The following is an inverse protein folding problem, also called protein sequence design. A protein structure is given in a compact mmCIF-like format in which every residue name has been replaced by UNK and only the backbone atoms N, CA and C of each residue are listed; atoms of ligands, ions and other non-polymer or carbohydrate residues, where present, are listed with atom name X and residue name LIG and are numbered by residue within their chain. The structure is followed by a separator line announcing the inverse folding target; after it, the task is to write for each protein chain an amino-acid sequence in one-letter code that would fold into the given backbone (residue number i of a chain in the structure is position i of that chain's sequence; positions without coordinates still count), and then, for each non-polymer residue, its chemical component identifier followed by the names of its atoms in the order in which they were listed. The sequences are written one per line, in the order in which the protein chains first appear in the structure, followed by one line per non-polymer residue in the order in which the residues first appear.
data_IF_166068064123
#
_entry.id   IF_166068064123
#
_cell.length_a   1.000
_cell.length_b   1.000
_cell.length_c   1.000
_cell.angle_alpha   90.00
_cell.angle_beta   90.00
_cell.angle_gamma   90.00
#
_symmetry.space_group_name_H-M   'P 1'
#
loop_
_entity.id
_entity.type
_entity.pdbx_description
1 polymer ?
#
# COMPACT_ATOMS: atom_id res chain seq x y z
N UNK A 1 8.12 -6.30 12.46
CA UNK A 1 8.89 -6.28 11.56
C UNK A 1 8.70 -4.61 11.37
N UNK A 2 10.21 -3.93 10.99
CA UNK A 2 10.24 -2.51 10.86
C UNK A 2 9.96 -2.58 9.56
N UNK A 3 8.97 -1.11 9.34
CA UNK A 3 8.72 -0.58 7.83
C UNK A 3 9.23 1.09 7.61
N UNK A 4 10.43 0.94 6.93
CA UNK A 4 10.84 2.45 6.91
C UNK A 4 10.65 2.20 4.79
N UNK A 5 10.44 4.20 4.73
CA UNK A 5 10.91 4.50 3.60
C UNK A 5 12.31 4.64 3.37
N UNK A 6 13.17 5.04 4.42
CA UNK A 6 14.35 5.32 4.14
C UNK A 6 15.40 3.74 3.77
N UNK A 7 16.77 4.52 2.71
CA UNK A 7 17.51 3.40 3.10
C UNK A 7 18.29 2.69 3.78
N UNK A 8 17.77 3.05 5.20
CA UNK A 8 18.41 2.64 6.45
C UNK A 8 17.83 2.32 7.46
N UNK A 9 18.21 1.93 8.26
CA UNK A 9 17.33 1.68 9.75
C UNK A 9 17.96 1.92 10.98
N UNK A 10 17.68 3.10 11.73
CA UNK A 10 18.78 3.46 12.70
C UNK A 10 19.52 2.73 13.47
N UNK A 11 20.48 3.03 14.02
CA UNK A 11 21.08 1.76 14.92
C UNK A 11 21.29 0.05 14.50
N UNK A 12 21.11 -0.26 13.15
CA UNK A 12 21.08 -1.40 12.58
C UNK A 12 21.93 -1.48 11.38
N UNK A 13 22.85 -2.38 11.37
CA UNK A 13 23.37 -2.82 9.74
C UNK A 13 22.56 -3.91 9.69
N UNK A 14 22.48 -3.90 7.82
CA UNK A 14 21.55 -4.46 7.43
C UNK A 14 22.25 -5.29 5.96
N UNK A 15 21.56 -6.71 5.80
CA UNK A 15 21.95 -7.25 4.86
C UNK A 15 20.28 -7.63 4.15
N UNK A 16 20.76 -7.56 2.24
CA UNK A 16 19.76 -7.04 1.83
C UNK A 16 19.33 -8.25 1.57
N UNK A 17 18.40 -8.95 1.00
CA UNK A 17 17.86 -10.44 0.89
C UNK A 17 16.83 -9.74 -0.50
N UNK A 18 15.66 -9.33 -0.89
CA UNK A 18 15.12 -8.91 -2.12
C UNK A 18 14.52 -7.98 -2.07
N UNK A 19 14.13 -7.82 -2.96
CA UNK A 19 12.62 -6.80 -3.69
C UNK A 19 11.42 -7.79 -3.50
N UNK A 20 10.30 -7.22 -2.50
CA UNK A 20 8.78 -7.85 -1.99
C UNK A 20 8.07 -6.89 -2.56
N UNK A 21 6.88 -7.17 -2.37
CA UNK A 21 5.96 -6.36 -2.78
C UNK A 21 4.30 -6.43 -2.28
N UNK A 22 3.62 -6.19 -2.55
CA UNK A 22 2.37 -6.70 -2.27
C UNK A 22 1.22 -5.71 -2.66
N UNK A 23 -0.33 -6.04 -3.41
CA UNK A 23 -0.91 -5.59 -3.94
C UNK A 23 -2.24 -5.83 -4.55
N UNK A 24 -3.22 -5.02 -4.39
CA UNK A 24 -4.66 -5.36 -3.90
C UNK A 24 -5.49 -4.38 -5.41
N UNK A 25 -6.53 -4.71 -6.05
CA UNK A 25 -7.39 -4.18 -6.46
C UNK A 25 -8.89 -4.11 -5.99
N UNK A 26 -9.09 -2.79 -5.56
CA UNK A 26 -10.72 -2.67 -4.21
C UNK A 26 -11.41 -1.85 -5.58
N UNK A 27 -12.72 -2.67 -5.31
CA UNK A 27 -13.68 -2.08 -5.87
C UNK A 27 -14.74 -1.10 -4.88
N UNK A 28 -15.32 -0.39 -4.98
CA UNK A 28 -16.58 0.09 -4.60
C UNK A 28 -17.69 -0.15 -5.22
N UNK A 29 -18.56 -0.59 -5.15
CA UNK A 29 -19.77 -0.55 -6.32
C UNK A 29 -20.66 0.57 -5.81
N UNK A 30 -20.44 1.85 -6.84
CA UNK A 30 -20.90 2.78 -6.56
C UNK A 30 -22.40 2.94 -7.30
N UNK A 31 -23.28 2.83 -6.33
CA UNK A 31 -24.33 3.01 -7.14
C UNK A 31 -24.78 4.55 -7.76
N UNK A 32 -25.78 5.09 -8.81
CA UNK A 32 -25.63 6.19 -9.27
C UNK A 32 -25.86 7.46 -8.27
N UNK A 33 -26.72 7.15 -6.75
CA UNK A 33 -26.54 8.38 -5.74
C UNK A 33 -24.96 8.49 -5.49
N UNK A 34 -24.57 7.51 -5.24
CA UNK A 34 -22.70 8.35 -4.82
C UNK A 34 -22.25 9.09 -5.92
N UNK A 35 -22.20 8.78 -7.18
CA UNK A 35 -21.94 9.30 -8.04
C UNK A 35 -22.35 10.46 -8.65
N UNK A 36 -23.84 10.44 -8.17
CA UNK A 36 -24.27 11.69 -8.01
C UNK A 36 -23.58 12.97 -6.45
N UNK A 37 -23.77 12.63 -5.44
CA UNK A 37 -22.51 12.78 -4.59
C UNK A 37 -21.50 13.00 -4.90
N UNK A 38 -20.57 12.33 -5.58
CA UNK A 38 -19.46 12.94 -6.00
C UNK A 38 -19.20 14.20 -7.40
N UNK A 39 -20.51 14.28 -7.76
CA UNK A 39 -20.26 15.16 -8.72
C UNK A 39 -21.02 16.30 -8.02
N UNK A 40 -21.45 16.44 -6.66
CA UNK A 40 -21.94 17.69 -6.01
C UNK A 40 -20.65 17.81 -5.28
N UNK A 41 -19.97 17.35 -4.94
CA UNK A 41 -19.10 17.46 -3.68
C UNK A 41 -17.27 18.57 -4.29
N UNK A 42 -17.92 20.20 -3.83
CA UNK A 42 -16.99 20.44 -4.75
C UNK A 42 -15.64 21.20 -3.34
N UNK A 43 -14.93 20.34 -3.82
CA UNK A 43 -13.51 20.98 -2.80
C UNK A 43 -13.03 20.27 -1.77
N UNK A 44 -13.89 18.89 -1.37
CA UNK A 44 -14.21 17.94 -0.49
C UNK A 44 -13.62 16.35 -0.78
N UNK A 45 -12.51 16.55 0.28
CA UNK A 45 -12.46 14.40 0.26
C UNK A 45 -13.53 13.80 0.46
N UNK A 46 -13.79 12.97 -0.74
CA UNK A 46 -14.88 12.33 -0.41
C UNK A 46 -14.45 10.79 0.30
N UNK A 47 -15.06 10.66 1.79
CA UNK A 47 -14.64 9.81 2.66
C UNK A 47 -14.75 8.24 2.33
N UNK A 48 -15.87 7.82 1.47
CA UNK A 48 -16.19 6.43 1.07
C UNK A 48 -14.83 6.17 0.10
N UNK A 49 -14.25 6.94 -0.52
CA UNK A 49 -13.42 6.63 -1.36
C UNK A 49 -12.37 6.36 -0.51
N UNK A 50 -11.54 7.59 0.05
CA UNK A 50 -10.72 7.57 0.90
C UNK A 50 -10.41 6.57 1.86
N UNK A 51 -11.91 5.98 2.57
CA UNK A 51 -11.87 4.76 3.11
C UNK A 51 -11.18 3.97 2.58
N UNK A 52 -11.66 3.27 1.41
CA UNK A 52 -11.54 2.19 0.32
C UNK A 52 -9.91 2.40 -0.26
N UNK A 53 -9.35 3.68 -0.21
CA UNK A 53 -7.86 3.93 -0.56
C UNK A 53 -7.03 3.59 0.74
N UNK A 54 -7.57 3.71 1.56
CA UNK A 54 -6.85 3.37 3.18
C UNK A 54 -6.54 1.99 3.43
N UNK A 55 -8.05 1.28 3.40
CA UNK A 55 -8.25 0.12 3.33
C UNK A 55 -7.22 -0.92 2.51
N UNK A 56 -7.54 -0.36 0.97
CA UNK A 56 -6.28 -1.18 -0.33
C UNK A 56 -4.62 -1.08 0.06
N UNK A 57 -4.22 0.31 1.06
CA UNK A 57 -3.20 0.53 1.38
C UNK A 57 -2.75 -0.82 2.59
N UNK A 58 -3.31 -0.92 3.35
CA UNK A 58 -3.48 -1.75 4.56
C UNK A 58 -3.49 -3.27 4.33
N UNK A 59 -3.97 -3.45 2.84
CA UNK A 59 -3.83 -4.42 2.22
C UNK A 59 -2.85 -5.30 1.82
N UNK A 60 -2.99 -4.42 0.86
CA UNK A 60 -1.39 -4.13 -0.06
C UNK A 60 0.13 -4.03 1.10
N UNK A 61 0.34 -3.00 1.87
CA UNK A 61 1.49 -3.56 3.33
C UNK A 61 0.83 -4.87 3.99
N UNK A 62 0.33 -5.39 4.42
CA UNK A 62 0.46 -6.64 4.68
C UNK A 62 0.69 -7.89 4.01
N UNK A 63 0.22 -7.76 2.52
CA UNK A 63 0.85 -8.71 1.36
C UNK A 63 2.45 -8.92 1.31
N UNK A 64 2.84 -7.47 1.69
CA UNK A 64 4.06 -7.30 1.43
C UNK A 64 4.65 -8.08 2.36
N UNK A 65 4.67 -7.66 3.46
CA UNK A 65 4.70 -7.89 4.90
C UNK A 65 5.01 -9.69 5.22
N UNK A 66 3.91 -10.31 4.55
CA UNK A 66 3.62 -11.77 4.38
C UNK A 66 5.08 -12.11 4.11
N UNK A 67 5.27 -11.40 2.64
CA UNK A 67 6.62 -12.23 1.25
C UNK A 67 7.53 -12.15 2.30
N UNK A 68 8.04 -11.11 2.66
CA UNK A 68 9.06 -10.62 3.58
C UNK A 68 9.53 -11.55 4.60
N UNK A 69 8.23 -12.01 5.72
CA UNK A 69 8.61 -12.85 6.43
C UNK A 69 8.77 -14.01 6.08
N UNK A 70 8.14 -14.65 4.66
CA UNK A 70 8.54 -15.52 4.15
C UNK A 70 9.93 -15.66 4.02
N UNK A 71 10.91 -14.76 3.56
CA UNK A 71 12.17 -14.62 3.23
C UNK A 71 13.18 -14.69 4.83
N UNK A 72 12.15 -14.73 6.09
CA UNK A 72 13.24 -14.44 7.04
C UNK A 72 13.55 -13.24 7.37
N UNK A 73 13.03 -12.06 6.80
CA UNK A 73 13.63 -10.77 6.70
C UNK A 73 12.92 -10.06 8.27
N UNK A 74 14.20 -9.21 8.90
CA UNK A 74 13.81 -8.51 9.69
C UNK A 74 12.95 -7.02 9.72
N UNK A 75 13.09 -6.33 8.67
CA UNK A 75 12.20 -5.22 8.32
C UNK A 75 12.36 -4.73 6.42
N UNK A 76 11.66 -4.10 6.18
CA UNK A 76 11.85 -3.54 4.89
C UNK A 76 12.00 -1.89 4.44
N UNK A 77 13.09 -1.92 3.68
CA UNK A 77 13.57 -0.42 3.37
C UNK A 77 12.89 -0.17 2.06
N UNK A 78 13.02 1.58 2.08
CA UNK A 78 12.63 1.90 0.81
C UNK A 78 11.35 1.54 0.14
N UNK A 79 10.42 1.57 1.55
CA UNK A 79 9.17 1.54 0.73
C UNK A 79 8.65 2.52 -0.09
N UNK A 80 7.77 2.10 -1.38
CA UNK A 80 6.82 3.12 -2.00
C UNK A 80 5.48 2.37 -2.23
N UNK A 81 4.76 3.46 -2.63
CA UNK A 81 3.26 3.09 -2.58
C UNK A 81 3.29 3.31 -4.42
N UNK A 82 2.53 3.21 -5.17
CA UNK A 82 1.64 3.55 -6.20
C UNK A 82 0.37 2.38 -6.60
N UNK A 83 -0.46 3.68 -6.97
CA UNK A 83 -2.07 3.65 -7.35
C UNK A 83 -2.34 3.83 -8.57
N UNK A 84 -3.40 3.28 -9.10
CA UNK A 84 -4.14 3.80 -10.66
C UNK A 84 -5.20 3.02 -10.75
N UNK A 85 -6.15 4.15 -11.22
CA UNK A 85 -7.79 3.96 -11.67
C UNK A 85 -8.05 2.69 -12.71
N UNK A 86 -8.14 1.73 -12.02
CA UNK A 86 -8.27 0.44 -13.37
C UNK A 86 -9.50 0.67 -14.07
N UNK A 87 -10.81 1.34 -13.22
CA UNK A 87 -11.93 1.46 -13.80
C UNK A 87 -12.76 2.17 -13.04
N UNK A 88 -13.71 3.03 -13.56
CA UNK A 88 -14.72 3.40 -12.57
C UNK A 88 -14.81 2.59 -11.23
N UNK A 89 -14.46 3.43 -10.00
CA UNK A 89 -14.80 3.27 -8.53
C UNK A 89 -13.99 1.65 -8.57
N UNK A 90 -12.57 1.45 -9.13
CA UNK A 90 -11.96 0.63 -9.02
C UNK A 90 -10.37 1.15 -8.74
N UNK A 91 -9.35 0.81 -8.17
CA UNK A 91 -8.29 1.38 -8.04
C UNK A 91 -7.37 0.05 -7.56
N UNK A 92 -5.79 -0.18 -8.24
CA UNK A 92 -5.22 -1.01 -7.93
C UNK A 92 -4.24 0.06 -7.14
N UNK A 93 -3.36 -0.74 -5.74
CA UNK A 93 -2.92 -0.22 -4.79
C UNK A 93 -1.63 -1.23 -4.79
N UNK A 94 -0.49 -0.81 -5.29
CA UNK A 94 0.57 -1.46 -4.75
C UNK A 94 1.76 -0.75 -3.95
N UNK A 95 2.78 -1.79 -3.07
CA UNK A 95 3.52 -1.29 -2.13
C UNK A 95 4.61 -2.51 -2.56
N UNK A 96 6.13 -1.74 -2.42
CA UNK A 96 6.82 -2.59 -2.87
C UNK A 96 8.34 -1.71 -1.75
N UNK A 97 9.26 -2.69 -1.59
CA UNK A 97 10.74 -2.23 -1.28
C UNK A 97 11.64 -3.36 -1.18
N UNK A 98 12.75 -3.11 0.08
CA UNK A 98 13.91 -4.31 -0.26
C UNK A 98 13.75 -4.81 1.41
N UNK A 99 13.47 -5.77 0.98
CA UNK A 99 13.35 -6.80 2.42
C UNK A 99 15.18 -6.83 3.02
N UNK A 100 15.05 -6.46 4.19
CA UNK A 100 16.49 -6.69 4.78
C UNK A 100 16.37 -7.47 5.84
N UNK A 101 18.00 -7.86 6.68
CA UNK A 101 17.83 -8.88 7.57
C UNK A 101 18.88 -8.24 8.36
N UNK A 102 18.37 -8.15 10.11
CA UNK A 102 19.76 -7.07 10.66
C UNK A 102 21.21 -8.17 10.69
N UNK A 103 22.35 -7.93 10.45
CA UNK A 103 23.06 -8.41 10.78
C UNK A 103 24.04 -7.99 12.38
#
# INVERSE_FOLDING_TARGET
MILVNTDYITGKELETLSIVKGSTIQSKHIGKDIIQVFKTLVGGELKAYNDMMNEARAIATKRMVEEAEQLGADGIVNIRYASAAVMQGAAEVIVYGTAVKFI
#
